data_IF_220705053656
#
_entry.id   IF_220705053656
#
_cell.length_a   1.000
_cell.length_b   1.000
_cell.length_c   1.000
_cell.angle_alpha   90.00
_cell.angle_beta   90.00
_cell.angle_gamma   90.00
#
_symmetry.space_group_name_H-M   'P 1'
#
loop_
_entity.id
_entity.type
_entity.pdbx_description
1 polymer ?
#
# COMPACT_ATOMS: atom_id res chain seq x y z
N UNK A 1 -23.01 -62.16 -3.48
CA UNK A 1 -21.86 -62.12 -3.58
C UNK A 1 -21.34 -61.22 -5.38
N UNK A 2 -21.17 -60.28 -5.49
CA UNK A 2 -20.05 -60.14 -4.77
C UNK A 2 -19.96 -58.13 -4.72
N UNK A 3 -19.40 -57.45 -3.71
CA UNK A 3 -18.84 -56.42 -3.48
C UNK A 3 -17.62 -56.05 -4.36
N UNK A 4 -17.07 -55.08 -4.91
CA UNK A 4 -15.75 -54.31 -4.24
C UNK A 4 -15.62 -53.04 -4.39
N UNK A 5 -15.01 -52.20 -3.70
CA UNK A 5 -13.88 -51.68 -3.66
C UNK A 5 -14.49 -50.02 -4.13
N UNK A 6 -14.80 -48.87 -3.32
CA UNK A 6 -14.29 -47.84 -3.04
C UNK A 6 -14.32 -47.17 -1.79
N UNK A 7 -13.22 -47.74 -1.34
CA UNK A 7 -13.00 -47.38 0.33
C UNK A 7 -11.27 -46.83 0.29
N UNK A 8 -10.64 -46.08 -0.40
CA UNK A 8 -9.67 -45.20 -0.13
C UNK A 8 -9.70 -43.93 -1.08
N UNK A 9 -9.16 -42.70 0.10
CA UNK A 9 -9.44 -41.16 -0.29
C UNK A 9 -10.97 -40.65 0.54
N UNK A 10 -10.65 -40.84 1.81
CA UNK A 10 -11.38 -39.09 2.42
C UNK A 10 -10.87 -39.34 3.78
N UNK A 11 -9.65 -39.90 4.21
CA UNK A 11 -8.99 -39.28 5.13
C UNK A 11 -7.98 -38.57 5.59
N UNK A 12 -7.59 -37.62 4.63
CA UNK A 12 -6.93 -36.40 4.20
C UNK A 12 -8.08 -35.15 4.68
N UNK A 13 -8.77 -34.87 4.62
CA UNK A 13 -9.50 -33.90 4.67
C UNK A 13 -9.72 -33.21 6.18
N UNK A 14 -9.40 -34.15 7.23
CA UNK A 14 -10.38 -33.78 8.59
C UNK A 14 -9.26 -33.04 9.01
N UNK A 15 -8.00 -32.97 9.15
CA UNK A 15 -6.91 -32.62 9.77
C UNK A 15 -6.93 -30.68 9.53
N UNK A 16 -7.20 -30.09 8.40
CA UNK A 16 -7.78 -28.93 8.10
C UNK A 16 -8.60 -28.53 8.68
N UNK A 17 -9.76 -29.10 9.33
CA UNK A 17 -10.73 -28.68 9.49
C UNK A 17 -10.74 -28.01 10.94
N UNK A 18 -10.30 -28.88 11.95
CA UNK A 18 -9.51 -29.09 13.65
C UNK A 18 -8.34 -27.67 13.69
N UNK A 19 -7.38 -27.23 12.82
CA UNK A 19 -6.80 -26.15 12.65
C UNK A 19 -7.28 -24.88 12.68
N UNK A 20 -8.45 -24.80 11.81
CA UNK A 20 -8.71 -23.30 11.49
C UNK A 20 -9.75 -23.39 12.89
N UNK A 21 -10.75 -24.08 13.35
CA UNK A 21 -11.61 -24.11 14.15
C UNK A 21 -10.98 -24.22 16.06
N UNK A 22 -9.47 -24.39 15.80
CA UNK A 22 -9.06 -24.16 17.12
C UNK A 22 -8.38 -22.54 17.20
N UNK A 23 -8.01 -22.20 15.91
CA UNK A 23 -7.24 -20.88 15.42
C UNK A 23 -8.61 -19.86 16.03
N UNK A 24 -9.70 -20.22 15.60
CA UNK A 24 -10.50 -19.33 15.99
C UNK A 24 -11.01 -18.96 17.66
N UNK A 25 -11.12 -20.42 18.15
CA UNK A 25 -11.75 -20.27 19.93
C UNK A 25 -11.34 -19.77 20.66
N UNK A 26 -9.92 -19.03 20.36
CA UNK A 26 -8.91 -18.76 21.30
C UNK A 26 -8.55 -17.08 21.49
N UNK A 27 -8.54 -16.45 20.34
CA UNK A 27 -9.06 -15.12 19.85
C UNK A 27 -9.56 -14.24 20.45
N UNK A 28 -9.02 -12.77 20.93
CA UNK A 28 -9.52 -12.11 21.11
C UNK A 28 -11.09 -11.75 19.99
N UNK A 29 -11.98 -11.53 20.57
CA UNK A 29 -13.21 -11.28 19.52
C UNK A 29 -13.65 -9.80 19.09
N UNK A 30 -14.07 -9.77 17.54
CA UNK A 30 -14.38 -8.81 17.56
C UNK A 30 -15.95 -8.46 17.55
N UNK A 31 -16.33 -7.73 18.36
CA UNK A 31 -17.75 -7.49 18.83
C UNK A 31 -18.38 -6.43 18.22
N UNK A 32 -17.43 -5.48 16.96
CA UNK A 32 -17.81 -4.57 16.49
C UNK A 32 -18.74 -5.13 15.20
N UNK A 33 -18.73 -6.37 14.89
CA UNK A 33 -19.56 -7.14 13.43
C UNK A 33 -20.87 -7.36 14.29
N UNK A 34 -22.24 -7.17 13.54
CA UNK A 34 -22.96 -7.32 13.42
C UNK A 34 -23.78 -8.40 13.78
N UNK A 35 -22.58 -9.72 13.08
CA UNK A 35 -23.10 -11.25 12.80
C UNK A 35 -22.16 -11.75 13.16
N UNK A 36 -22.34 -13.16 14.05
CA UNK A 36 -21.19 -13.80 14.26
C UNK A 36 -20.43 -14.31 13.41
N UNK A 37 -19.44 -15.00 13.17
CA UNK A 37 -18.49 -15.70 12.30
C UNK A 37 -19.28 -16.53 11.05
N UNK A 38 -19.26 -16.73 9.67
CA UNK A 38 -19.99 -17.25 8.82
C UNK A 38 -21.33 -17.32 9.19
N UNK A 39 -22.10 -16.21 9.91
CA UNK A 39 -23.07 -15.76 9.86
C UNK A 39 -23.73 -14.50 8.73
N UNK A 40 -24.41 -14.78 8.05
CA UNK A 40 -24.56 -13.84 7.28
C UNK A 40 -25.82 -12.70 7.43
N UNK A 41 -25.60 -11.68 7.46
CA UNK A 41 -26.41 -10.24 7.65
C UNK A 41 -27.47 -10.07 6.29
N UNK A 42 -29.06 -10.02 6.78
CA UNK A 42 -30.12 -10.56 5.67
C UNK A 42 -30.06 -8.62 5.05
N UNK A 43 -30.07 -8.38 3.89
CA UNK A 43 -30.14 -7.17 2.97
C UNK A 43 -31.14 -6.53 4.03
N UNK A 44 -31.99 -7.03 3.96
CA UNK A 44 -33.54 -6.38 4.23
C UNK A 44 -33.82 -5.78 5.95
N UNK A 45 -32.82 -6.82 6.52
CA UNK A 45 -33.19 -6.39 7.82
C UNK A 45 -31.99 -6.82 9.06
N UNK A 46 -31.98 -6.25 10.17
CA UNK A 46 -30.81 -6.46 10.99
C UNK A 46 -30.53 -8.02 11.85
N UNK A 47 -31.04 -8.66 10.50
CA UNK A 47 -31.46 -10.64 11.02
C UNK A 47 -29.63 -11.17 10.48
N UNK A 48 -29.41 -11.96 11.57
CA UNK A 48 -28.61 -12.80 11.24
C UNK A 48 -28.64 -14.16 10.74
N UNK A 49 -28.74 -14.64 9.70
CA UNK A 49 -28.65 -16.29 8.96
C UNK A 49 -27.40 -17.23 9.81
N UNK A 50 -27.82 -18.03 10.21
CA UNK A 50 -26.86 -19.20 10.48
C UNK A 50 -26.26 -19.97 9.37
N UNK A 51 -24.80 -20.10 8.98
CA UNK A 51 -24.97 -20.88 8.00
C UNK A 51 -25.24 -22.37 7.99
N UNK A 52 -25.39 -23.30 6.94
CA UNK A 52 -26.07 -24.76 6.99
C UNK A 52 -25.06 -25.88 7.35
N UNK A 53 -23.93 -25.63 7.97
CA UNK A 53 -23.39 -26.53 8.74
C UNK A 53 -23.40 -26.12 10.08
N UNK A 54 -24.10 -24.60 10.43
CA UNK A 54 -24.48 -24.62 11.79
C UNK A 54 -25.18 -25.58 12.94
N UNK A 55 -24.96 -26.16 13.81
CA UNK A 55 -25.11 -27.21 15.00
C UNK A 55 -25.56 -26.62 16.31
N UNK A 56 -26.25 -26.02 16.44
CA UNK A 56 -26.22 -25.62 17.89
C UNK A 56 -27.71 -25.02 18.46
N UNK A 57 -27.70 -24.64 19.59
CA UNK A 57 -28.85 -24.68 20.49
C UNK A 57 -29.83 -23.47 19.91
N UNK A 58 -29.25 -22.21 19.32
CA UNK A 58 -30.17 -21.11 18.85
C UNK A 58 -30.69 -21.36 17.42
N UNK A 59 -32.07 -20.85 17.03
CA UNK A 59 -32.17 -21.12 15.68
C UNK A 59 -31.53 -20.40 14.50
N UNK A 60 -31.84 -20.75 13.17
CA UNK A 60 -31.21 -20.37 12.16
C UNK A 60 -31.08 -18.56 12.05
N UNK A 61 -31.94 -18.26 12.70
CA UNK A 61 -32.03 -15.99 12.35
C UNK A 61 -32.22 -15.49 13.58
N UNK A 62 -31.50 -15.29 14.45
CA UNK A 62 -31.15 -14.36 15.56
C UNK A 62 -31.00 -12.43 14.78
N UNK A 63 -31.66 -12.03 15.63
CA UNK A 63 -31.53 -10.78 15.70
C UNK A 63 -30.16 -10.15 15.54
N UNK A 64 -29.57 -9.34 15.19
CA UNK A 64 -28.29 -8.71 15.43
C UNK A 64 -28.11 -7.81 16.64
N UNK A 65 -27.00 -7.71 17.25
CA UNK A 65 -27.35 -7.81 19.05
C UNK A 65 -26.22 -6.31 18.50
N UNK A 66 -26.01 -5.15 19.53
CA UNK A 66 -25.38 -3.98 19.57
C UNK A 66 -24.70 -3.86 20.71
N UNK A 67 -24.91 -4.69 22.08
CA UNK A 67 -24.23 -4.69 23.27
C UNK A 67 -23.21 -5.52 23.15
N UNK A 68 -22.15 -5.39 23.05
CA UNK A 68 -20.83 -6.12 23.72
C UNK A 68 -21.40 -7.15 25.07
N UNK A 69 -21.76 -6.87 26.04
CA UNK A 69 -22.31 -7.67 26.90
C UNK A 69 -22.98 -9.26 26.53
N UNK A 70 -23.96 -8.45 25.62
CA UNK A 70 -24.78 -9.46 25.03
C UNK A 70 -24.57 -10.51 24.17
N UNK A 71 -23.63 -9.92 23.40
CA UNK A 71 -22.74 -10.71 22.58
C UNK A 71 -21.64 -11.58 23.07
N UNK A 72 -21.40 -11.47 24.33
CA UNK A 72 -20.52 -12.59 24.67
C UNK A 72 -21.69 -13.53 25.76
N UNK A 73 -22.69 -13.16 25.61
CA UNK A 73 -23.26 -14.33 26.24
C UNK A 73 -23.96 -14.92 25.32
N UNK A 74 -24.37 -14.60 24.32
CA UNK A 74 -24.90 -14.93 22.57
C UNK A 74 -23.50 -15.97 22.58
N UNK A 75 -22.93 -15.67 22.30
CA UNK A 75 -21.56 -16.25 21.55
C UNK A 75 -21.73 -17.75 22.94
N UNK A 76 -21.81 -17.81 24.24
CA UNK A 76 -21.99 -19.25 24.99
C UNK A 76 -22.98 -19.70 24.84
N UNK A 77 -24.13 -18.82 24.71
CA UNK A 77 -25.61 -19.50 24.95
C UNK A 77 -25.30 -20.29 23.60
N UNK A 78 -25.47 -19.60 23.15
CA UNK A 78 -24.97 -20.44 21.07
C UNK A 78 -24.12 -21.36 20.50
N UNK A 79 -23.15 -21.14 21.56
CA UNK A 79 -21.62 -22.12 21.06
C UNK A 79 -21.19 -21.72 19.55
N UNK A 80 -21.52 -19.97 19.11
CA UNK A 80 -21.04 -19.42 17.89
C UNK A 80 -19.54 -18.68 18.39
N UNK A 81 -19.12 -18.03 17.65
CA UNK A 81 -17.97 -16.96 17.45
C UNK A 81 -17.83 -16.33 16.57
N UNK A 82 -17.74 -15.17 17.63
CA UNK A 82 -17.65 -13.63 16.69
C UNK A 82 -15.98 -13.99 16.22
N UNK A 83 -15.99 -13.04 15.19
CA UNK A 83 -14.68 -13.23 13.78
C UNK A 83 -13.44 -12.63 14.87
N UNK A 84 -12.08 -12.75 14.93
CA UNK A 84 -11.08 -12.59 15.71
C UNK A 84 -11.16 -11.36 15.27
N UNK A 85 -10.77 -9.91 16.43
CA UNK A 85 -10.09 -8.58 16.21
C UNK A 85 -9.28 -8.73 15.14
N UNK A 86 -8.31 -9.50 15.01
CA UNK A 86 -6.84 -9.36 14.54
C UNK A 86 -6.98 -10.50 13.78
N UNK A 87 -7.45 -10.24 12.25
CA UNK A 87 -6.78 -10.96 11.54
C UNK A 87 -5.74 -10.57 10.74
N UNK A 88 -4.47 -10.06 11.37
CA UNK A 88 -3.13 -10.08 10.98
C UNK A 88 -2.33 -10.85 11.33
N UNK A 89 -1.42 -11.13 10.18
CA UNK A 89 -0.06 -11.61 10.58
C UNK A 89 0.82 -10.80 11.98
N UNK A 90 0.91 -11.89 13.02
CA UNK A 90 1.46 -11.46 14.49
C UNK A 90 3.08 -11.02 14.31
N UNK A 91 3.42 -9.68 14.83
CA UNK A 91 4.89 -9.22 15.46
C UNK A 91 5.54 -10.00 16.47
N UNK A 92 5.75 -11.31 16.45
CA UNK A 92 6.27 -12.01 17.58
C UNK A 92 7.89 -11.67 18.03
N UNK A 93 8.34 -10.79 16.81
CA UNK A 93 9.35 -9.85 17.25
C UNK A 93 9.50 -8.64 17.89
N UNK A 94 8.21 -8.55 18.42
CA UNK A 94 7.83 -7.28 19.62
C UNK A 94 8.35 -8.10 20.88
N UNK A 95 8.86 -7.18 22.10
CA UNK A 95 9.26 -7.52 23.22
C UNK A 95 7.97 -8.23 23.86
N UNK A 96 6.73 -7.92 24.01
CA UNK A 96 5.76 -7.82 25.02
C UNK A 96 4.67 -7.44 23.95
N UNK A 97 3.56 -8.84 24.77
CA UNK A 97 1.98 -8.67 23.78
C UNK A 97 1.72 -7.07 23.62
N UNK A 98 0.06 -7.08 23.10
CA UNK A 98 -0.59 -5.90 23.13
C UNK A 98 -0.79 -5.41 24.55
N UNK A 99 -1.44 -4.65 25.01
CA UNK A 99 -1.50 -3.99 26.45
C UNK A 99 -0.45 -4.79 27.76
N UNK A 100 0.70 -5.15 27.09
CA UNK A 100 1.67 -5.73 28.38
C UNK A 100 3.02 -4.56 27.55
N UNK A 101 3.53 -4.29 29.13
CA UNK A 101 4.86 -3.42 28.88
C UNK A 101 6.01 -3.71 29.32
N UNK A 102 7.27 -3.23 29.19
CA UNK A 102 8.56 -3.78 29.64
C UNK A 102 8.32 -3.29 30.57
N UNK A 103 8.66 -4.36 31.94
CA UNK A 103 9.12 -3.59 33.22
C UNK A 103 10.82 -3.52 33.16
N UNK A 104 11.73 -4.56 32.35
CA UNK A 104 13.15 -4.31 32.44
C UNK A 104 13.44 -4.91 30.85
N UNK A 105 14.74 -5.56 30.50
CA UNK A 105 15.16 -5.66 29.31
C UNK A 105 14.34 -7.09 28.88
N UNK A 106 13.55 -7.76 29.81
CA UNK A 106 13.45 -9.36 29.74
C UNK A 106 11.95 -9.15 30.21
N UNK A 107 11.27 -8.75 31.27
CA UNK A 107 10.03 -9.02 31.56
C UNK A 107 9.14 -8.10 31.10
N UNK A 108 7.48 -8.33 30.66
CA UNK A 108 6.91 -7.47 30.23
C UNK A 108 5.45 -7.94 31.69
N UNK A 109 5.25 -6.58 31.77
CA UNK A 109 3.68 -6.87 33.02
C UNK A 109 2.52 -6.37 32.54
N UNK A 110 1.56 -6.72 32.43
CA UNK A 110 0.02 -6.23 31.77
C UNK A 110 -0.34 -4.61 32.27
N UNK A 111 -1.06 -4.54 31.62
CA UNK A 111 -1.00 -2.73 31.83
C UNK A 111 -2.76 -2.98 32.25
N UNK A 112 -2.59 -2.04 33.24
CA UNK A 112 -4.50 -2.01 33.92
C UNK A 112 -5.54 -2.34 33.36
N UNK A 113 -5.75 -2.23 32.03
CA UNK A 113 -6.61 -2.40 30.48
C UNK A 113 -6.60 -3.50 30.28
N UNK A 114 -5.33 -4.32 30.40
CA UNK A 114 -5.76 -5.90 30.17
C UNK A 114 -6.79 -6.69 30.68
N UNK A 115 -7.55 -7.41 30.21
CA UNK A 115 -8.38 -7.95 30.19
C UNK A 115 -8.22 -9.59 30.82
N UNK A 116 -7.13 -10.30 30.25
CA UNK A 116 -6.68 -11.18 30.42
C UNK A 116 -6.26 -11.97 31.48
N UNK A 117 -6.46 -13.33 31.80
CA UNK A 117 -6.33 -13.90 32.95
C UNK A 117 -4.92 -14.01 33.25
N UNK A 118 -3.65 -13.88 32.65
CA UNK A 118 -2.30 -13.86 33.24
C UNK A 118 -1.90 -12.56 34.00
N UNK A 119 -1.68 -12.31 35.15
CA UNK A 119 -1.26 -11.05 35.66
C UNK A 119 -0.02 -11.04 36.69
N UNK A 120 1.03 -11.75 36.02
CA UNK A 120 2.28 -11.93 36.67
C UNK A 120 3.03 -11.56 35.67
N UNK A 121 4.10 -10.70 35.92
CA UNK A 121 5.58 -10.73 34.98
C UNK A 121 5.97 -11.63 34.33
N UNK A 122 6.27 -11.51 32.90
CA UNK A 122 6.49 -12.83 32.22
C UNK A 122 7.75 -12.45 31.24
N UNK A 123 8.69 -13.61 31.13
CA UNK A 123 9.90 -13.35 29.85
C UNK A 123 9.08 -14.32 29.08
N UNK A 124 9.64 -13.74 27.91
CA UNK A 124 9.14 -13.86 26.72
C UNK A 124 10.32 -14.24 25.45
N UNK A 125 11.85 -13.64 26.21
CA UNK A 125 13.23 -13.91 25.24
C UNK A 125 13.58 -15.32 24.59
N UNK A 126 12.99 -16.07 25.13
CA UNK A 126 13.14 -17.81 25.14
C UNK A 126 12.21 -18.10 24.06
N UNK A 127 11.13 -18.01 24.28
CA UNK A 127 9.96 -18.87 23.70
C UNK A 127 10.27 -18.41 21.96
N UNK A 128 9.09 -19.05 21.22
CA UNK A 128 9.13 -19.32 19.75
C UNK A 128 7.50 -18.70 19.15
N UNK A 129 7.69 -18.61 18.10
CA UNK A 129 6.73 -17.77 17.54
C UNK A 129 5.46 -18.71 18.17
N UNK A 130 5.07 -20.02 17.69
CA UNK A 130 4.45 -20.86 18.03
C UNK A 130 4.04 -21.11 19.56
N UNK A 131 4.73 -20.90 20.52
CA UNK A 131 4.98 -20.96 21.88
C UNK A 131 4.27 -19.40 22.76
N UNK A 132 4.57 -18.45 21.90
CA UNK A 132 4.11 -17.04 22.23
C UNK A 132 2.61 -17.28 21.22
N UNK A 133 2.52 -17.76 20.42
CA UNK A 133 1.02 -17.78 20.36
C UNK A 133 -0.01 -18.60 21.30
N UNK A 134 0.43 -20.14 21.38
CA UNK A 134 -0.43 -20.94 22.83
C UNK A 134 -0.57 -20.33 23.92
N UNK A 135 0.97 -19.23 24.33
CA UNK A 135 0.56 -18.35 25.10
C UNK A 135 -0.39 -17.66 25.18
N UNK A 136 -0.78 -16.46 24.17
CA UNK A 136 -1.11 -15.05 23.63
C UNK A 136 -2.62 -15.68 24.06
N UNK A 137 -3.08 -17.12 23.18
CA UNK A 137 -4.27 -17.68 23.28
C UNK A 137 -4.64 -18.59 25.01
N UNK A 138 -4.07 -19.07 25.44
CA UNK A 138 -3.86 -19.32 27.10
C UNK A 138 -4.58 -17.88 27.90
N UNK A 139 -3.77 -16.92 27.37
CA UNK A 139 -3.78 -15.48 28.25
C UNK A 139 -4.89 -14.97 27.67
N UNK A 140 -5.81 -15.39 26.91
CA UNK A 140 -6.60 -14.32 26.48
C UNK A 140 -5.94 -12.67 25.78
N UNK A 141 -4.25 -12.90 25.63
CA UNK A 141 -3.92 -11.64 25.08
C UNK A 141 -3.55 -12.42 24.02
N UNK A 142 -3.22 -10.75 22.78
CA UNK A 142 -2.72 -10.60 21.61
C UNK A 142 -1.40 -10.19 21.15
N UNK A 143 -0.74 -10.73 20.26
CA UNK A 143 0.60 -9.92 20.02
C UNK A 143 0.41 -8.56 18.94
N UNK A 144 1.17 -7.43 18.84
CA UNK A 144 0.91 -6.69 17.80
C UNK A 144 0.61 -7.27 16.37
N UNK A 145 0.06 -6.32 15.52
CA UNK A 145 0.06 -6.63 14.03
C UNK A 145 1.54 -6.87 13.58
N UNK A 146 1.97 -7.09 12.44
CA UNK A 146 3.22 -6.84 11.67
C UNK A 146 2.91 -5.56 10.97
N UNK A 147 3.48 -4.40 11.00
CA UNK A 147 2.96 -3.32 10.68
C UNK A 147 3.34 -3.75 8.65
N UNK A 148 1.88 -3.48 8.09
CA UNK A 148 1.80 -3.41 6.93
C UNK A 148 2.91 -3.04 5.90
N UNK A 149 3.19 -1.35 6.06
CA UNK A 149 3.84 -0.37 5.91
C UNK A 149 4.30 0.41 6.67
N UNK A 150 5.95 1.21 5.84
CA UNK A 150 6.02 2.24 7.05
C UNK A 150 5.45 3.47 6.87
N UNK A 151 4.79 3.81 7.86
CA UNK A 151 3.25 4.76 8.42
C UNK A 151 3.48 6.95 8.16
N UNK A 152 3.53 6.87 7.32
CA UNK A 152 3.49 8.44 7.12
C UNK A 152 2.79 9.51 8.19
N UNK A 153 3.51 9.36 8.89
CA UNK A 153 2.67 10.52 10.00
C UNK A 153 2.88 12.08 9.82
N UNK A 154 3.24 12.13 8.44
CA UNK A 154 3.65 13.58 8.42
C UNK A 154 1.74 13.71 7.76
N UNK A 155 0.81 13.11 7.15
CA UNK A 155 -0.61 13.17 7.19
C UNK A 155 -1.51 14.07 8.33
N UNK A 156 -2.05 14.76 8.76
CA UNK A 156 -2.64 15.20 9.29
C UNK A 156 -3.62 14.35 9.62
N UNK A 157 -4.61 13.95 9.26
CA UNK A 157 -5.53 12.72 8.96
C UNK A 157 -5.05 11.68 9.70
N UNK A 158 -5.58 10.67 10.29
CA UNK A 158 -5.74 9.19 9.56
C UNK A 158 -6.12 8.48 8.70
N UNK A 159 -5.66 7.49 8.03
CA UNK A 159 -6.32 6.55 6.62
C UNK A 159 -8.45 6.47 6.99
N UNK A 160 -8.58 7.56 5.85
CA UNK A 160 -10.08 7.35 5.70
C UNK A 160 -11.07 8.28 6.41
N UNK A 161 -9.93 9.12 7.48
CA UNK A 161 -10.85 10.48 7.88
C UNK A 161 -10.49 11.59 6.87
N UNK A 162 -11.34 12.49 6.89
CA UNK A 162 -11.50 13.72 6.18
C UNK A 162 -11.28 15.26 6.69
N UNK A 163 -10.38 15.45 6.35
CA UNK A 163 -9.54 16.59 6.95
C UNK A 163 -10.35 17.85 6.36
N UNK A 164 -11.40 18.68 7.47
CA UNK A 164 -12.04 19.76 7.26
C UNK A 164 -11.45 21.37 7.42
N UNK A 165 -11.80 22.07 6.82
CA UNK A 165 -11.63 23.39 6.98
C UNK A 165 -10.39 24.12 8.07
N UNK A 166 -11.21 23.49 8.80
CA UNK A 166 -10.25 24.26 10.53
C UNK A 166 -9.14 22.98 10.53
N UNK A 167 -8.98 22.11 9.53
CA UNK A 167 -8.10 20.77 10.29
C UNK A 167 -8.52 19.57 10.83
N UNK A 168 -9.48 19.94 11.69
CA UNK A 168 -9.99 19.16 12.66
C UNK A 168 -9.98 17.16 11.46
N UNK A 169 -9.79 16.35 11.68
CA UNK A 169 -9.88 14.76 11.52
C UNK A 169 -11.49 14.69 11.93
N UNK A 170 -12.37 14.06 10.71
CA UNK A 170 -13.70 13.77 10.64
C UNK A 170 -14.00 12.51 10.45
N UNK A 171 -13.63 11.39 11.30
CA UNK A 171 -14.17 9.96 11.50
C UNK A 171 -15.25 9.58 10.13
N UNK A 172 -15.11 8.27 9.60
CA UNK A 172 -16.53 7.79 8.48
C UNK A 172 -17.31 7.24 9.45
N UNK A 173 -18.73 6.97 8.76
CA UNK A 173 -20.12 6.94 9.66
C UNK A 173 -19.69 5.36 10.46
N UNK A 174 -18.80 4.41 9.45
CA UNK A 174 -18.50 3.02 10.03
C UNK A 174 -17.76 2.97 11.27
N UNK A 175 -16.61 4.27 11.56
CA UNK A 175 -15.59 4.25 12.36
C UNK A 175 -16.69 3.67 13.98
N UNK A 176 -15.54 2.44 14.58
CA UNK A 176 -16.34 2.20 15.93
C UNK A 176 -15.32 2.07 16.68
N UNK A 177 -14.23 3.08 16.61
CA UNK A 177 -13.32 2.83 17.75
C UNK A 177 -13.49 3.44 18.91
N UNK A 178 -13.11 3.84 19.98
CA UNK A 178 -12.54 4.38 21.05
C UNK A 178 -12.70 5.74 21.56
N UNK A 179 -12.16 6.30 20.36
CA UNK A 179 -11.97 7.54 20.76
C UNK A 179 -13.08 8.69 19.86
N UNK A 180 -13.44 9.68 19.64
CA UNK A 180 -14.51 10.89 19.42
C UNK A 180 -14.56 10.49 17.95
N UNK A 181 -15.85 11.16 16.91
CA UNK A 181 -15.26 11.06 15.56
C UNK A 181 -14.99 12.22 15.07
N UNK A 182 -14.74 13.19 15.39
CA UNK A 182 -13.73 14.51 15.31
C UNK A 182 -12.60 14.74 15.97
N UNK A 183 -11.57 14.71 15.77
CA UNK A 183 -10.51 15.22 16.44
C UNK A 183 -9.19 16.13 15.79
N UNK A 184 -8.85 16.84 16.68
CA UNK A 184 -7.83 18.36 16.40
C UNK A 184 -6.56 17.08 16.22
N UNK A 185 -5.82 16.75 14.82
CA UNK A 185 -4.45 16.31 15.04
C UNK A 185 -3.38 17.18 14.51
N UNK A 186 -3.61 18.29 14.27
CA UNK A 186 -2.43 19.52 13.32
C UNK A 186 -1.27 19.77 14.78
N UNK A 187 -1.36 20.16 16.05
CA UNK A 187 -0.65 19.81 16.78
C UNK A 187 -0.27 19.17 17.69
N UNK A 188 -0.29 17.56 16.88
CA UNK A 188 0.54 16.17 17.53
C UNK A 188 1.89 16.26 16.46
N UNK A 189 2.67 15.39 17.63
CA UNK A 189 3.87 15.29 16.78
C UNK A 189 4.09 13.66 16.32
N UNK A 190 4.81 13.28 15.79
CA UNK A 190 4.86 11.61 15.27
C UNK A 190 4.59 10.93 16.75
N UNK A 191 5.06 10.79 17.67
CA UNK A 191 5.20 10.45 19.14
C UNK A 191 3.47 10.24 19.33
N UNK A 192 3.07 11.31 19.66
CA UNK A 192 1.62 11.43 19.41
C UNK A 192 0.80 11.10 18.35
N UNK A 193 0.87 11.43 17.05
CA UNK A 193 0.29 10.44 16.31
C UNK A 193 0.12 8.61 16.68
N UNK A 194 1.46 8.26 16.89
CA UNK A 194 1.74 6.67 17.39
C UNK A 194 1.16 6.39 18.16
N UNK A 195 0.42 7.43 19.39
CA UNK A 195 0.30 7.01 20.27
C UNK A 195 -1.48 7.33 20.53
N UNK A 196 -1.86 7.76 19.46
CA UNK A 196 -3.53 7.89 18.87
C UNK A 196 -3.74 7.13 18.09
N UNK A 197 -2.84 6.82 16.98
CA UNK A 197 -3.47 5.38 16.30
C UNK A 197 -3.46 4.41 17.06
N UNK A 198 -2.53 4.20 17.70
CA UNK A 198 -2.71 2.85 18.79
C UNK A 198 -4.35 2.91 20.09
N UNK A 199 -4.41 3.83 20.57
CA UNK A 199 -5.27 4.32 21.57
C UNK A 199 -6.95 4.18 20.60
N UNK A 200 -6.85 4.70 19.22
CA UNK A 200 -8.00 5.02 18.89
C UNK A 200 -8.02 4.09 17.68
N UNK A 201 -7.22 2.66 18.01
CA UNK A 201 -8.00 1.33 16.89
C UNK A 201 -8.11 2.10 15.59
N UNK A 202 -6.85 3.15 14.91
CA UNK A 202 -7.07 3.62 13.51
C UNK A 202 -5.76 3.53 12.80
N UNK A 203 -6.08 3.74 11.84
CA UNK A 203 -4.58 3.53 10.81
C UNK A 203 -4.32 5.01 10.64
N UNK A 204 -2.91 5.17 10.73
CA UNK A 204 -2.22 6.50 9.52
C UNK A 204 -2.18 5.66 8.21
N UNK A 205 -2.22 6.46 7.02
CA UNK A 205 -1.98 5.98 5.90
C UNK A 205 -0.53 5.98 5.71
N UNK A 206 -0.11 4.27 4.92
CA UNK A 206 1.45 4.52 4.58
C UNK A 206 1.47 5.74 3.49
N UNK A 207 3.39 5.29 4.48
CA UNK A 207 4.41 6.48 3.02
C UNK A 207 3.79 5.81 1.87
N UNK A 208 3.08 6.83 1.00
CA UNK A 208 2.79 6.41 -0.72
C UNK A 208 4.34 6.66 -1.01
N UNK A 209 4.86 5.42 -1.27
CA UNK A 209 6.16 4.97 -1.98
C UNK A 209 5.51 4.98 -3.21
N UNK A 210 5.18 5.84 -4.06
CA UNK A 210 4.60 6.03 -5.12
C UNK A 210 3.67 4.96 -5.65
N UNK A 211 3.10 5.22 -7.03
CA UNK A 211 2.45 4.23 -7.76
C UNK A 211 3.63 3.23 -8.02
N UNK A 212 3.85 2.11 -7.89
CA UNK A 212 4.67 0.97 -8.28
C UNK A 212 5.10 0.72 -9.88
N UNK A 213 5.43 0.93 -10.78
CA UNK A 213 5.90 0.57 -11.59
C UNK A 213 5.78 -0.70 -12.30
N UNK A 214 4.48 -1.04 -12.77
CA UNK A 214 4.24 -2.53 -12.60
C UNK A 214 4.84 -3.16 -13.97
N UNK A 215 5.88 -2.51 -15.12
CA UNK A 215 6.73 -2.86 -15.35
C UNK A 215 8.42 -3.09 -15.20
N UNK A 216 8.79 -2.75 -14.41
CA UNK A 216 10.09 -2.87 -13.81
C UNK A 216 9.68 -4.03 -13.22
N UNK A 217 10.84 -5.32 -13.70
CA UNK A 217 10.70 -6.07 -12.95
C UNK A 217 11.30 -6.73 -11.89
N UNK A 218 12.11 -5.55 -11.58
CA UNK A 218 13.37 -6.08 -10.97
C UNK A 218 13.13 -4.88 -9.84
N UNK A 219 13.30 -4.91 -8.20
CA UNK A 219 13.62 -4.06 -7.39
C UNK A 219 14.59 -2.37 -7.19
N UNK A 220 14.06 -1.46 -6.83
CA UNK A 220 15.19 -0.33 -7.08
C UNK A 220 16.32 -0.35 -7.19
N UNK A 221 17.01 -0.54 -7.88
CA UNK A 221 18.59 -0.30 -7.41
C UNK A 221 19.41 -1.25 -8.17
N UNK A 222 18.44 -2.63 -8.24
CA UNK A 222 18.71 -3.80 -8.40
C UNK A 222 18.99 -4.34 -10.09
N UNK A 223 20.18 -4.82 -10.54
CA UNK A 223 20.26 -5.02 -11.64
C UNK A 223 19.11 -6.11 -12.82
N UNK A 224 18.96 -6.14 -12.98
CA UNK A 224 18.11 -6.95 -14.15
C UNK A 224 19.00 -7.72 -15.23
N UNK A 225 19.61 -9.03 -14.98
CA UNK A 225 19.97 -10.06 -16.36
C UNK A 225 18.97 -10.55 -16.56
N UNK A 226 19.62 -10.41 -17.83
CA UNK A 226 18.60 -10.93 -19.09
C UNK A 226 19.87 -11.63 -20.09
N UNK A 227 19.07 -12.72 -20.89
CA UNK A 227 19.49 -13.85 -21.98
C UNK A 227 20.13 -12.79 -22.89
N UNK A 228 20.51 -13.70 -24.07
CA UNK A 228 21.38 -12.92 -25.43
C UNK A 228 19.88 -12.50 -26.23
N UNK A 229 18.69 -12.89 -25.90
CA UNK A 229 17.46 -12.24 -26.33
C UNK A 229 16.97 -11.17 -25.94
N UNK A 230 17.74 -10.73 -24.54
CA UNK A 230 16.90 -9.75 -23.84
C UNK A 230 15.50 -10.37 -23.01
N UNK A 231 15.61 -11.45 -22.86
CA UNK A 231 14.35 -12.17 -21.89
C UNK A 231 14.93 -12.04 -20.59
N UNK A 232 14.07 -10.99 -19.48
CA UNK A 232 14.36 -10.76 -18.16
C UNK A 232 14.32 -12.15 -17.31
N UNK A 233 15.81 -12.58 -16.80
CA UNK A 233 15.88 -13.66 -16.46
C UNK A 233 15.87 -13.84 -14.70
N UNK A 234 16.66 -12.74 -13.80
CA UNK A 234 17.09 -12.70 -12.53
C UNK A 234 17.46 -11.16 -11.99
N UNK A 235 17.52 -10.68 -10.89
CA UNK A 235 17.66 -9.55 -10.37
C UNK A 235 18.80 -9.41 -9.56
N UNK A 236 20.18 -9.03 -9.81
CA UNK A 236 21.10 -8.80 -8.96
C UNK A 236 20.71 -7.81 -7.52
N UNK A 237 21.05 -7.80 -6.14
CA UNK A 237 21.06 -6.86 -5.54
C UNK A 237 22.72 -6.38 -5.64
N UNK A 238 22.13 -4.84 -5.29
CA UNK A 238 23.65 -4.36 -4.79
C UNK A 238 24.21 -4.38 -3.64
N UNK A 239 25.82 -4.76 -3.88
CA UNK A 239 26.46 -4.51 -3.45
C UNK A 239 26.12 -4.44 -1.98
N UNK A 240 25.57 -3.44 -1.24
CA UNK A 240 25.07 -2.77 -0.14
C UNK A 240 23.95 -3.51 0.33
N UNK A 241 23.40 -4.10 0.05
CA UNK A 241 22.16 -5.32 0.22
C UNK A 241 22.55 -6.19 1.00
N UNK A 242 22.05 -6.10 2.39
CA UNK A 242 22.16 -7.01 3.62
C UNK A 242 20.70 -7.81 4.06
N UNK A 243 19.73 -7.59 3.12
CA UNK A 243 18.25 -8.70 3.44
C UNK A 243 18.50 -9.78 2.73
N UNK A 244 17.80 -10.76 3.39
CA UNK A 244 17.12 -12.11 2.95
C UNK A 244 17.37 -12.85 1.90
N UNK A 245 16.89 -11.46 0.70
CA UNK A 245 16.62 -12.17 -0.81
C UNK A 245 18.06 -11.98 -1.75
N UNK A 246 18.40 -12.76 -2.39
CA UNK A 246 19.78 -12.80 -3.16
C UNK A 246 19.39 -12.94 -4.77
N UNK A 247 20.42 -13.63 -5.90
CA UNK A 247 19.91 -13.44 -7.43
C UNK A 247 19.05 -14.70 -7.39
N UNK A 248 18.89 -15.80 -6.84
CA UNK A 248 17.93 -16.59 -7.28
C UNK A 248 16.38 -16.34 -6.63
N UNK A 249 16.67 -15.09 -6.16
CA UNK A 249 15.01 -15.02 -5.93
C UNK A 249 13.90 -14.44 -7.09
N UNK A 250 12.77 -15.34 -7.15
CA UNK A 250 12.11 -15.49 -8.26
C UNK A 250 11.24 -13.77 -8.27
N UNK A 251 11.60 -12.60 -9.27
CA UNK A 251 11.40 -11.52 -9.51
C UNK A 251 10.26 -11.11 -10.17
N UNK A 252 10.77 -12.09 -11.40
CA UNK A 252 10.01 -11.73 -12.64
C UNK A 252 8.98 -12.68 -12.93
N UNK A 253 7.96 -11.59 -13.16
CA UNK A 253 6.03 -12.18 -13.91
C UNK A 253 5.72 -12.06 -12.70
N UNK A 254 5.67 -11.52 -11.75
CA UNK A 254 4.99 -10.87 -9.76
C UNK A 254 3.98 -10.24 -10.79
N UNK A 255 2.84 -10.15 -10.10
CA UNK A 255 1.61 -9.34 -9.59
C UNK A 255 2.00 -8.11 -8.80
N UNK A 256 1.16 -7.08 -8.63
CA UNK A 256 1.14 -6.61 -7.74
C UNK A 256 1.31 -6.95 -6.30
N UNK A 257 0.38 -7.61 -5.78
CA UNK A 257 0.62 -8.64 -4.23
C UNK A 257 1.53 -8.98 -4.28
N UNK A 258 2.29 -9.57 -4.92
CA UNK A 258 3.37 -10.38 -4.77
C UNK A 258 4.39 -9.88 -4.71
N UNK A 259 3.90 -8.52 -5.39
CA UNK A 259 5.84 -7.32 -5.75
C UNK A 259 5.83 -6.80 -3.85
N UNK A 260 4.22 -6.49 -3.16
CA UNK A 260 4.44 -6.08 -2.28
C UNK A 260 4.87 -7.19 -1.16
N UNK A 261 4.29 -8.43 -0.97
CA UNK A 261 4.83 -9.31 -0.44
C UNK A 261 6.38 -9.60 0.07
N UNK A 262 7.19 -9.44 -1.23
CA UNK A 262 8.41 -9.25 -1.41
C UNK A 262 9.28 -7.94 -0.88
N UNK A 263 8.73 -7.10 -1.25
CA UNK A 263 9.15 -5.60 -0.70
C UNK A 263 9.46 -5.66 0.72
N UNK A 264 8.61 -6.27 1.71
CA UNK A 264 8.55 -6.47 2.69
C UNK A 264 9.21 -7.66 3.62
N UNK A 265 8.85 -8.87 2.90
CA UNK A 265 9.93 -10.20 3.11
C UNK A 265 11.74 -9.77 2.77
N UNK A 266 12.14 -9.16 1.55
CA UNK A 266 13.34 -8.69 1.56
C UNK A 266 14.03 -7.74 1.87
N UNK A 267 12.96 -6.21 2.88
CA UNK A 267 13.34 -4.98 3.41
C UNK A 267 13.84 -4.62 1.54
N UNK A 268 13.10 -4.48 0.55
CA UNK A 268 13.74 -3.90 -0.85
C UNK A 268 12.16 -3.52 -0.89
N UNK A 269 12.52 -2.18 -2.26
CA UNK A 269 12.15 -1.28 -2.52
C UNK A 269 11.18 -1.75 -4.34
N UNK A 270 10.67 -1.20 -4.53
CA UNK A 270 9.71 -1.56 -6.00
C UNK A 270 9.95 0.15 -6.44
N UNK A 271 10.22 0.07 -7.99
CA UNK A 271 10.68 1.47 -8.74
C UNK A 271 9.39 2.01 -8.61
N UNK A 272 9.33 3.63 -8.72
CA UNK A 272 7.99 3.93 -9.02
C UNK A 272 7.78 4.05 -10.57
N UNK A 273 6.27 3.87 -11.11
CA UNK A 273 5.95 4.73 -11.79
C UNK A 273 6.31 6.54 -12.12
N UNK A 274 6.99 6.62 -13.09
CA UNK A 274 7.31 8.03 -13.01
C UNK A 274 5.88 8.90 -13.18
N UNK A 275 5.86 9.70 -12.65
CA UNK A 275 4.38 10.71 -12.40
C UNK A 275 4.55 11.16 -13.66
N UNK A 276 4.20 11.20 -15.06
CA UNK A 276 4.16 11.29 -16.19
C UNK A 276 3.94 13.06 -16.32
N UNK A 277 2.79 13.49 -15.40
CA UNK A 277 3.02 15.36 -14.93
C UNK A 277 3.71 15.73 -14.64
N UNK A 278 4.74 14.64 -14.04
CA UNK A 278 6.03 15.22 -13.42
C UNK A 278 7.53 15.41 -14.97
N UNK A 279 6.76 14.75 -16.48
CA UNK A 279 8.20 14.52 -16.83
C UNK A 279 8.15 16.13 -17.18
N UNK A 280 9.83 16.53 -17.18
CA UNK A 280 10.32 17.24 -18.23
C UNK A 280 10.97 17.25 -19.01
N UNK A 281 10.13 18.21 -19.88
CA UNK A 281 9.51 18.12 -21.29
C UNK A 281 11.47 19.01 -21.91
N UNK A 282 12.66 18.51 -22.20
CA UNK A 282 13.83 18.54 -22.66
C UNK A 282 13.16 19.05 -24.62
N UNK A 283 12.36 18.61 -25.00
CA UNK A 283 12.29 18.94 -26.13
C UNK A 283 12.24 20.32 -26.83
N UNK A 284 11.41 20.84 -25.53
CA UNK A 284 11.72 22.92 -25.73
C UNK A 284 12.70 23.12 -25.67
N UNK A 285 12.76 24.32 -26.71
CA UNK A 285 14.12 25.16 -27.08
C UNK A 285 14.66 25.69 -26.16
N UNK A 286 13.69 26.36 -25.08
CA UNK A 286 13.97 27.15 -24.23
C UNK A 286 13.40 26.77 -22.56
N UNK A 287 14.05 27.21 -21.35
CA UNK A 287 13.65 26.85 -20.24
C UNK A 287 12.38 27.08 -20.01
N UNK A 288 11.95 26.64 -18.89
CA UNK A 288 10.36 27.46 -18.36
C UNK A 288 10.41 29.14 -18.23
N UNK A 289 10.01 29.66 -18.86
CA UNK A 289 9.79 31.28 -18.55
C UNK A 289 10.80 32.10 -19.36
N UNK A 290 11.75 31.37 -20.15
CA UNK A 290 12.72 32.10 -21.19
C UNK A 290 11.99 32.87 -22.19
N UNK A 291 12.36 33.58 -22.81
CA UNK A 291 12.01 34.07 -24.01
C UNK A 291 12.64 33.26 -25.16
N UNK A 292 12.38 33.29 -25.86
CA UNK A 292 12.73 32.68 -27.36
C UNK A 292 12.94 34.27 -27.99
N UNK A 293 14.32 34.11 -28.13
CA UNK A 293 14.36 35.55 -29.78
C UNK A 293 15.21 34.89 -30.38
N UNK A 294 15.08 34.59 -31.42
CA UNK A 294 15.77 34.07 -32.50
C UNK A 294 16.01 32.41 -31.99
N UNK A 295 17.78 32.50 -32.14
CA UNK A 295 18.34 31.38 -32.32
C UNK A 295 19.00 31.30 -30.50
N UNK A 296 18.65 32.44 -29.43
CA UNK A 296 18.63 32.57 -28.45
C UNK A 296 17.48 32.30 -27.18
N UNK A 297 17.72 31.67 -26.02
CA UNK A 297 16.79 31.92 -24.85
C UNK A 297 17.48 33.11 -23.99
N UNK A 298 16.04 33.63 -23.59
CA UNK A 298 16.43 35.24 -22.87
C UNK A 298 16.05 35.13 -21.51
N UNK A 299 16.23 34.58 -20.33
CA UNK A 299 15.91 34.69 -19.01
C UNK A 299 15.35 36.42 -18.74
N UNK A 300 14.55 35.44 -17.67
CA UNK A 300 13.03 36.62 -17.32
C UNK A 300 14.34 37.54 -16.10
N UNK A 301 14.02 38.48 -15.86
CA UNK A 301 14.21 39.98 -15.20
C UNK A 301 14.81 38.91 -13.68
N UNK A 302 13.70 38.17 -12.95
CA UNK A 302 13.67 37.97 -12.06
C UNK A 302 15.33 36.16 -11.96
N UNK A 303 15.65 36.09 -13.05
CA UNK A 303 16.57 35.36 -12.82
C UNK A 303 18.20 35.77 -12.47
N UNK A 304 18.35 34.94 -11.39
CA UNK A 304 19.41 36.00 -10.11
C UNK A 304 20.51 34.24 -10.32
N UNK A 305 20.35 33.35 -11.30
CA UNK A 305 21.24 32.45 -11.28
C UNK A 305 22.67 32.20 -11.93
N UNK A 306 23.53 31.34 -11.76
CA UNK A 306 25.26 31.36 -11.98
C UNK A 306 24.99 31.84 -13.44
N UNK A 307 24.30 31.23 -14.31
CA UNK A 307 24.59 31.84 -15.58
C UNK A 307 24.16 32.62 -16.60
N UNK A 308 24.56 33.01 -17.88
CA UNK A 308 23.71 34.06 -18.85
C UNK A 308 22.74 34.20 -19.20
N UNK A 309 22.36 35.50 -18.82
CA UNK A 309 20.76 35.64 -19.17
C UNK A 309 20.66 35.31 -20.89
N UNK A 310 21.37 35.13 -21.45
CA UNK A 310 21.28 35.17 -22.99
C UNK A 310 22.07 33.45 -23.52
N UNK A 311 21.16 32.13 -23.44
CA UNK A 311 21.93 30.92 -24.20
C UNK A 311 21.27 30.65 -25.18
N UNK A 312 22.22 30.15 -26.08
CA UNK A 312 21.39 29.38 -27.17
C UNK A 312 21.50 27.61 -26.91
N UNK A 313 20.63 26.94 -26.98
CA UNK A 313 20.44 25.74 -26.84
C UNK A 313 20.49 24.41 -28.12
N UNK A 314 20.40 24.77 -29.67
CA UNK A 314 20.37 24.74 -30.66
C UNK A 314 21.65 23.43 -30.72
N UNK A 315 22.41 23.20 -30.35
CA UNK A 315 23.28 21.80 -29.79
C UNK A 315 23.16 20.97 -28.99
N UNK A 316 22.41 21.36 -28.00
CA UNK A 316 21.70 20.77 -26.89
C UNK A 316 21.13 19.69 -26.83
N UNK A 317 21.76 18.70 -26.42
CA UNK A 317 21.17 17.30 -26.23
C UNK A 317 20.36 16.90 -24.98
N UNK A 318 19.51 16.33 -24.50
CA UNK A 318 18.78 16.12 -23.51
C UNK A 318 19.21 16.22 -22.15
N UNK A 319 20.68 15.06 -22.27
CA UNK A 319 21.65 14.92 -21.09
C UNK A 319 22.41 16.38 -21.14
N UNK A 320 22.53 17.17 -21.73
CA UNK A 320 23.38 18.41 -21.73
C UNK A 320 22.35 19.04 -21.35
N UNK A 321 21.20 19.47 -21.35
CA UNK A 321 19.51 20.44 -21.28
C UNK A 321 19.81 19.72 -19.93
N UNK A 322 19.64 18.76 -19.18
CA UNK A 322 19.37 18.79 -17.80
C UNK A 322 20.98 18.79 -16.77
N UNK A 323 21.99 18.59 -17.42
CA UNK A 323 23.31 19.04 -16.73
C UNK A 323 23.30 20.63 -16.63
N UNK A 324 23.12 21.21 -17.66
CA UNK A 324 22.83 22.65 -17.62
C UNK A 324 21.93 23.24 -16.74
N UNK A 325 21.08 22.76 -16.25
CA UNK A 325 19.42 22.74 -15.38
C UNK A 325 20.26 23.01 -14.10
N UNK A 326 20.66 21.55 -13.83
CA UNK A 326 21.07 21.17 -12.92
C UNK A 326 22.55 22.54 -11.57
N UNK A 327 23.25 22.66 -12.94
CA UNK A 327 24.13 23.28 -12.57
C UNK A 327 23.95 25.26 -12.88
N UNK A 328 22.99 25.70 -13.90
CA UNK A 328 22.49 27.16 -13.52
C UNK A 328 21.01 27.44 -12.87
N UNK A 329 20.74 26.59 -11.91
CA UNK A 329 19.53 26.91 -11.18
C UNK A 329 18.14 27.12 -12.33
N UNK A 330 17.87 26.53 -13.03
CA UNK A 330 16.96 27.08 -14.34
C UNK A 330 15.96 25.37 -14.59
N UNK A 331 14.53 25.83 -14.57
CA UNK A 331 14.05 24.58 -14.97
C UNK A 331 13.50 24.52 -16.46
N UNK A 332 13.19 23.22 -16.68
CA UNK A 332 12.47 22.85 -18.06
C UNK A 332 11.02 22.77 -17.86
N UNK A 333 10.24 23.07 -18.78
CA UNK A 333 8.50 23.39 -19.49
C UNK A 333 8.42 21.42 -18.64
N UNK A 334 7.42 21.61 -17.88
CA UNK A 334 6.97 20.01 -17.72
C UNK A 334 5.77 19.51 -19.35
N UNK A 335 6.10 18.22 -19.50
CA UNK A 335 5.04 17.85 -20.77
C UNK A 335 3.79 18.01 -20.25
N UNK A 336 2.79 18.71 -21.11
CA UNK A 336 1.41 19.49 -20.77
C UNK A 336 0.54 17.71 -21.09
N UNK A 337 0.03 17.07 -19.55
CA UNK A 337 -1.09 15.89 -20.18
C UNK A 337 -2.34 17.03 -21.05
N UNK A 338 -2.58 16.31 -22.26
CA UNK A 338 -3.81 16.84 -22.89
C UNK A 338 -5.22 15.97 -22.21
N UNK A 339 -5.55 16.55 -20.90
CA UNK A 339 -6.53 16.33 -20.62
C UNK A 339 -7.41 17.78 -20.22
N UNK A 340 -7.35 18.57 -20.99
CA UNK A 340 -7.92 19.52 -20.83
C UNK A 340 -7.78 20.37 -22.57
N UNK A 341 -8.75 20.66 -23.47
CA UNK A 341 -10.06 20.44 -23.36
C UNK A 341 -10.95 19.86 -25.04
N UNK A 342 -11.66 19.25 -23.89
CA UNK A 342 -12.85 19.01 -24.97
C UNK A 342 -13.54 20.74 -25.24
N UNK A 343 -13.66 20.79 -26.78
CA UNK A 343 -15.06 21.25 -27.12
C UNK A 343 -14.64 21.60 -28.62
N UNK A 344 -15.43 20.83 -29.47
CA UNK A 344 -15.34 20.74 -30.99
C UNK A 344 -16.37 21.95 -31.61
N UNK A 345 -15.42 22.15 -32.70
CA UNK A 345 -16.04 23.21 -33.72
C UNK A 345 -15.98 22.96 -35.14
N UNK A 346 -16.20 21.95 -35.63
CA UNK A 346 -16.50 22.25 -37.50
C UNK A 346 -15.79 22.14 -38.09
N UNK A 347 -15.19 21.20 -38.92
CA UNK A 347 -15.73 20.93 -40.49
C UNK A 347 -15.09 22.51 -41.23
N UNK A 348 -13.86 22.17 -42.03
CA UNK A 348 -14.06 22.63 -43.30
C UNK A 348 -13.01 21.55 -44.20
N UNK A 349 -13.05 21.30 -45.24
CA UNK A 349 -12.39 20.64 -46.22
C UNK A 349 -11.60 21.44 -46.95
N UNK A 350 -9.92 21.31 -47.11
CA UNK A 350 -9.53 22.18 -48.82
C UNK A 350 -8.37 20.77 -49.19
N UNK A 351 -8.24 20.15 -49.67
CA UNK A 351 -8.22 19.18 -50.97
C UNK A 351 -6.41 20.03 -51.17
N UNK A 352 -5.17 20.17 -50.89
CA UNK A 352 -3.90 20.38 -51.28
C UNK A 352 -3.40 19.17 -52.34
N UNK A 353 -3.24 19.62 -53.09
CA UNK A 353 -2.70 18.29 -54.35
C UNK A 353 -0.94 18.30 -53.81
N UNK A 354 -0.79 17.47 -53.03
CA UNK A 354 1.11 17.75 -52.70
C UNK A 354 1.62 16.80 -54.10
N UNK A 355 2.75 17.77 -54.70
CA UNK A 355 3.78 16.70 -55.66
C UNK A 355 5.08 16.61 -55.05
N UNK A 356 4.98 15.38 -55.18
CA UNK A 356 5.95 14.64 -54.39
C UNK A 356 7.21 14.99 -55.35
N UNK A 357 8.53 15.00 -55.09
CA UNK A 357 9.79 15.08 -56.18
C UNK A 357 10.86 15.31 -54.95
N UNK A 358 12.27 15.34 -55.28
CA UNK A 358 13.17 15.25 -54.45
C UNK A 358 13.68 17.14 -54.30
N UNK A 359 13.57 17.20 -53.17
CA UNK A 359 14.03 18.73 -52.81
C UNK A 359 15.35 18.97 -52.08
N UNK A 360 15.65 20.26 -52.71
CA UNK A 360 17.24 20.79 -52.62
C UNK A 360 16.82 21.14 -51.36
N UNK A 361 18.34 20.27 -50.28
CA UNK A 361 18.64 21.04 -48.99
C UNK A 361 18.45 22.02 -48.68
N UNK A 362 18.99 23.26 -49.24
CA UNK A 362 19.27 24.99 -48.88
C UNK A 362 17.96 25.56 -49.40
N UNK A 363 17.29 25.22 -50.57
CA UNK A 363 16.28 26.45 -51.08
C UNK A 363 15.00 25.80 -50.67
N UNK A 364 14.84 24.40 -50.69
CA UNK A 364 13.21 24.17 -50.63
C UNK A 364 12.71 23.89 -51.83
N UNK A 365 13.34 24.11 -53.06
CA UNK A 365 12.42 23.68 -54.52
C UNK A 365 12.69 22.02 -54.86
N UNK A 366 11.69 21.49 -55.33
CA UNK A 366 11.51 20.61 -56.04
C UNK A 366 12.78 20.51 -57.28
N UNK A 367 13.65 19.49 -57.15
CA UNK A 367 14.50 19.70 -58.80
C UNK A 367 14.74 19.11 -59.70
N UNK A 368 13.86 17.61 -59.34
CA UNK A 368 13.23 16.72 -60.29
C UNK A 368 12.09 16.30 -60.13
N UNK A 369 10.68 16.50 -60.60
CA UNK A 369 9.73 15.64 -61.20
C UNK A 369 10.30 14.24 -61.80
N UNK A 370 9.66 12.99 -61.21
CA UNK A 370 9.84 11.84 -61.94
C UNK A 370 9.04 11.50 -62.85
N UNK A 371 9.57 11.19 -64.37
CA UNK A 371 8.99 12.16 -65.62
C UNK A 371 7.90 11.58 -66.26
#
# INVERSE_FOLDING_TARGET
MFSPNFFFFCFVFSQIKSVISQKSTFCQKDYSKNCAEEWTKLSTSEECVSPLSYRGPCPRYLQAEHETKKKKLLERECNIFWPCLDNCEKDYSSQCPTNWVPEDEKYCRPLSIYEGTCLLPYDFSNMTNEQKEIWSNKCSSSWPCKEKCKKDYSKICPKGWIKESDGVCSAPKNYNGPCLSRASLITLDKDMKVAFEKLCKLNFPCLKECKMDDNDPCPKDWILKSDEFGTPQNCLPPDYYNGSCDEHTKFIGLNSTLKESLAYECDIKWPCEIDTTKLINYEEYCPEYWTQSEKYCIAPQSYMGPCSKKKSFQSFKKEIKKAYAEECDIEWPLYKNSREEYLPKISTLRKGKYSYGSVEPITGNIISTMK
#
